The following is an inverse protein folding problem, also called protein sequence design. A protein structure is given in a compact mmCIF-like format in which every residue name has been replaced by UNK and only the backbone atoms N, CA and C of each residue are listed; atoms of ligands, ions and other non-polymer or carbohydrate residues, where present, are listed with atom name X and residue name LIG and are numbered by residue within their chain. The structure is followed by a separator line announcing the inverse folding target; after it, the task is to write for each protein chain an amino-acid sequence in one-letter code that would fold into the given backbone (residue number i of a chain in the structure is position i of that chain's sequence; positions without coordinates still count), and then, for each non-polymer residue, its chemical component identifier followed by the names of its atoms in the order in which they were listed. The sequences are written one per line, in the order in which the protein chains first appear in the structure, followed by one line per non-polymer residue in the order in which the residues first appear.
data_IF_021188895372
#
_entry.id   IF_021188895372
#
_cell.length_a   1.000
_cell.length_b   1.000
_cell.length_c   1.000
_cell.angle_alpha   90.00
_cell.angle_beta   90.00
_cell.angle_gamma   90.00
#
_symmetry.space_group_name_H-M   'P 1'
#
loop_
_entity.id
_entity.type
_entity.pdbx_description
1 polymer ?
#
# COMPACT_ATOMS: atom_id res chain seq x y z
N UNK A 1 6.24 -4.79 23.49
CA UNK A 1 4.92 -5.17 23.03
C UNK A 1 4.59 -6.33 22.95
N UNK A 2 3.64 -6.73 23.50
CA UNK A 2 3.55 -8.01 23.60
C UNK A 2 2.31 -8.21 23.11
N UNK A 3 1.80 -8.62 21.40
CA UNK A 3 0.81 -9.16 20.68
C UNK A 3 -0.23 -9.78 21.46
N UNK A 4 -1.77 -9.18 21.56
CA UNK A 4 -2.34 -10.60 22.44
C UNK A 4 -2.64 -11.60 21.12
N UNK A 5 -2.60 -13.45 21.67
CA UNK A 5 -2.08 -14.12 20.39
C UNK A 5 -3.16 -14.39 19.34
N UNK A 6 -4.47 -13.36 19.65
CA UNK A 6 -5.87 -13.45 18.69
C UNK A 6 -5.12 -12.20 17.49
N UNK A 7 -4.02 -11.14 18.01
CA UNK A 7 -3.92 -10.30 16.96
C UNK A 7 -2.58 -10.76 15.99
N UNK A 8 -1.65 -11.50 16.75
CA UNK A 8 -0.99 -12.52 16.03
C UNK A 8 -1.45 -13.31 15.12
N UNK A 9 -2.41 -14.10 15.40
CA UNK A 9 -3.06 -14.84 14.87
C UNK A 9 -3.62 -14.49 13.25
N UNK A 10 -4.68 -13.46 13.66
CA UNK A 10 -5.42 -12.47 12.60
C UNK A 10 -4.51 -11.98 11.74
N UNK A 11 -3.19 -11.26 12.33
CA UNK A 11 -2.36 -10.67 11.17
C UNK A 11 -1.04 -11.66 10.66
N UNK A 12 -1.13 -12.88 10.73
CA UNK A 12 -0.69 -14.05 9.65
C UNK A 12 -1.54 -14.42 8.94
N UNK A 13 -2.51 -14.54 9.42
CA UNK A 13 -3.79 -15.07 8.28
C UNK A 13 -4.31 -14.18 6.85
N UNK A 14 -4.16 -12.18 7.43
CA UNK A 14 -4.23 -11.51 6.65
C UNK A 14 -3.00 -11.57 6.07
N UNK A 15 -1.74 -11.97 6.13
CA UNK A 15 -0.37 -12.39 5.87
C UNK A 15 -0.76 -13.00 3.91
N UNK A 16 -1.14 -14.51 4.73
CA UNK A 16 -1.41 -15.21 3.70
C UNK A 16 -2.43 -14.88 2.64
N UNK A 17 -3.80 -14.28 2.94
CA UNK A 17 -4.38 -13.64 2.03
C UNK A 17 -3.71 -12.57 1.08
N UNK A 18 -3.02 -11.74 1.46
CA UNK A 18 -2.30 -10.75 0.69
C UNK A 18 -1.28 -11.90 -0.02
N UNK A 19 -0.89 -12.81 -0.30
CA UNK A 19 0.51 -13.27 -0.59
C UNK A 19 -0.74 -13.92 -1.97
N UNK A 20 -2.06 -14.18 -1.06
CA UNK A 20 -2.60 -15.15 -2.34
C UNK A 20 -3.00 -14.16 -3.48
N UNK A 21 -3.52 -12.93 -3.21
CA UNK A 21 -4.01 -11.80 -3.88
C UNK A 21 -2.41 -11.19 -4.92
N UNK A 22 -1.49 -11.24 -4.68
CA UNK A 22 -0.20 -11.01 -5.18
C UNK A 22 -0.11 -12.54 -5.85
N UNK A 23 -0.35 -13.67 -5.61
CA UNK A 23 -0.38 -14.46 -6.91
C UNK A 23 -1.73 -14.47 -7.98
N UNK A 24 -2.60 -13.77 -7.23
CA UNK A 24 -3.52 -14.08 -7.85
C UNK A 24 -3.40 -12.68 -9.34
N UNK A 25 -2.70 -11.95 -8.51
CA UNK A 25 -2.87 -10.55 -9.50
C UNK A 25 -1.55 -11.20 -10.61
N UNK A 26 -1.25 -12.36 -10.42
CA UNK A 26 0.10 -12.90 -11.42
C UNK A 26 -0.77 -13.56 -12.85
N UNK A 27 -2.10 -14.10 -12.30
CA UNK A 27 -3.07 -14.93 -12.83
C UNK A 27 -3.82 -14.25 -13.61
N UNK A 28 -4.25 -12.97 -13.09
CA UNK A 28 -5.48 -12.41 -13.41
C UNK A 28 -5.07 -10.81 -14.62
N UNK A 29 -4.30 -10.89 -15.30
CA UNK A 29 -3.69 -9.96 -16.30
C UNK A 29 -4.68 -8.90 -15.81
N UNK A 30 -5.81 -8.71 -16.67
CA UNK A 30 -7.03 -7.84 -16.88
C UNK A 30 -7.06 -6.76 -15.55
N UNK A 31 -6.82 -7.13 -14.43
CA UNK A 31 -7.26 -6.46 -12.99
C UNK A 31 -6.06 -6.17 -11.76
N UNK A 32 -4.77 -6.97 -12.25
CA UNK A 32 -3.37 -6.59 -11.43
C UNK A 32 -3.75 -5.96 -10.51
N UNK A 33 -3.32 -4.68 -10.98
CA UNK A 33 -3.34 -3.11 -10.05
C UNK A 33 -4.37 -3.01 -9.02
N UNK A 34 -5.42 -3.36 -9.25
CA UNK A 34 -6.36 -3.67 -8.34
C UNK A 34 -6.29 -4.34 -7.16
N UNK A 35 -5.86 -5.99 -7.80
CA UNK A 35 -5.49 -6.71 -6.36
C UNK A 35 -4.10 -6.57 -5.33
N UNK A 36 -3.54 -6.17 -6.32
CA UNK A 36 -1.97 -5.32 -5.60
C UNK A 36 -2.31 -4.36 -4.84
N UNK A 37 -3.38 -3.15 -4.88
CA UNK A 37 -3.65 -2.45 -4.02
C UNK A 37 -4.56 -3.21 -3.09
N UNK A 38 -5.48 -3.76 -2.95
CA UNK A 38 -6.12 -4.38 -2.11
C UNK A 38 -4.80 -5.22 -1.42
N UNK A 39 -4.10 -6.02 -1.55
CA UNK A 39 -2.62 -6.86 -1.17
C UNK A 39 -2.27 -5.68 -0.25
N UNK A 40 -2.02 -4.83 -0.66
CA UNK A 40 -1.29 -3.65 0.02
C UNK A 40 -2.13 -2.98 1.39
N UNK A 41 -3.28 -2.69 1.08
CA UNK A 41 -4.07 -2.35 2.47
C UNK A 41 -3.82 -3.18 3.67
N UNK A 42 -3.41 -4.92 3.22
CA UNK A 42 -3.48 -5.67 4.30
C UNK A 42 -2.72 -5.15 5.08
N UNK A 43 -1.37 -4.54 4.67
CA UNK A 43 0.27 -4.03 5.44
C UNK A 43 -0.90 -2.64 6.23
N UNK A 44 -1.61 -2.08 5.62
CA UNK A 44 -2.08 -0.97 6.32
C UNK A 44 -2.98 -1.16 7.17
N UNK A 45 -3.29 -2.29 7.68
CA UNK A 45 -4.13 -2.66 8.62
C UNK A 45 -3.09 -3.17 9.53
N UNK A 46 -2.21 -3.60 8.98
CA UNK A 46 -1.09 -4.90 10.03
C UNK A 46 -0.30 -3.19 11.03
N UNK A 47 0.02 -2.04 10.54
CA UNK A 47 -0.07 -0.72 10.68
C UNK A 47 -0.60 -0.31 11.58
N UNK A 48 -1.97 -0.09 11.20
CA UNK A 48 -2.46 0.43 12.24
C UNK A 48 -2.79 -0.45 13.48
N UNK A 49 -2.89 -1.78 13.78
CA UNK A 49 -3.18 -2.88 14.85
C UNK A 49 -2.00 -3.11 15.40
N UNK A 50 -0.82 -3.00 14.65
CA UNK A 50 0.51 -3.67 15.32
C UNK A 50 1.31 -2.44 15.54
N UNK A 51 1.58 -1.08 15.01
CA UNK A 51 1.99 0.30 14.90
C UNK A 51 3.25 -0.04 13.74
N UNK A 52 4.36 0.58 13.79
CA UNK A 52 5.19 1.01 12.62
C UNK A 52 6.23 -0.69 13.16
N UNK A 53 6.79 -1.02 13.94
CA UNK A 53 7.36 -2.41 14.21
C UNK A 53 6.70 -3.79 13.69
N UNK A 54 6.10 -3.63 13.51
CA UNK A 54 4.38 -5.38 12.65
C UNK A 54 4.16 -4.56 11.23
N UNK A 55 3.91 -3.77 11.21
CA UNK A 55 3.09 -3.06 10.14
C UNK A 55 5.01 -3.31 8.90
N UNK A 56 6.26 -3.33 9.79
CA UNK A 56 7.34 -3.22 8.79
C UNK A 56 7.55 -4.75 8.93
N UNK A 57 7.37 -5.65 10.09
CA UNK A 57 7.09 -7.08 9.76
C UNK A 57 6.52 -8.02 8.92
N UNK A 58 5.11 -7.59 8.62
CA UNK A 58 3.88 -7.30 7.99
C UNK A 58 4.70 -7.58 6.53
N UNK A 59 5.16 -6.38 6.21
CA UNK A 59 5.61 -5.93 4.48
C UNK A 59 6.75 -7.05 4.22
N UNK A 60 7.86 -6.82 5.19
CA UNK A 60 9.23 -7.66 4.98
C UNK A 60 8.63 -9.59 4.70
N UNK A 61 8.01 -9.51 5.78
CA UNK A 61 7.37 -11.35 5.90
C UNK A 61 6.58 -11.28 4.32
N UNK A 62 5.39 -10.52 4.02
CA UNK A 62 4.81 -10.46 2.57
C UNK A 62 5.69 -10.68 1.41
N UNK A 63 7.02 -9.29 1.29
CA UNK A 63 7.87 -9.56 0.52
C UNK A 63 8.51 -11.14 0.39
N UNK A 64 9.39 -11.33 1.45
CA UNK A 64 9.58 -13.15 1.58
C UNK A 64 9.26 -14.19 1.20
N UNK A 65 7.91 -14.06 1.21
CA UNK A 65 6.91 -15.10 1.03
C UNK A 65 6.44 -15.08 -0.38
N UNK A 66 5.89 -13.91 -0.73
CA UNK A 66 5.71 -13.23 -2.16
C UNK A 66 7.13 -13.54 -3.12
N UNK A 67 7.96 -13.23 -2.65
CA UNK A 67 9.64 -13.08 -3.61
C UNK A 67 9.68 -15.21 -4.00
N UNK A 68 8.80 -16.51 -2.57
CA UNK A 68 9.40 -17.75 -3.18
C UNK A 68 8.02 -17.88 -4.12
N UNK A 69 6.73 -17.52 -3.84
CA UNK A 69 5.45 -17.80 -4.04
C UNK A 69 4.88 -17.36 -5.53
N UNK A 70 5.44 -16.31 -5.65
CA UNK A 70 4.75 -15.41 -6.85
C UNK A 70 5.33 -15.59 -7.99
N UNK A 71 4.59 -16.18 -8.99
CA UNK A 71 4.89 -16.21 -10.32
C UNK A 71 6.32 -15.22 -11.03
N UNK A 72 5.20 -13.99 -10.83
CA UNK A 72 5.53 -12.79 -11.27
C UNK A 72 6.66 -11.70 -10.61
N UNK A 73 7.72 -11.66 -10.95
CA UNK A 73 8.47 -10.90 -9.67
C UNK A 73 8.25 -9.52 -10.03
N UNK A 74 7.76 -9.06 -11.16
CA UNK A 74 7.16 -7.62 -11.22
C UNK A 74 6.64 -7.09 -10.05
N UNK A 75 4.90 -7.59 -10.49
CA UNK A 75 4.04 -7.70 -9.44
C UNK A 75 4.74 -7.45 -7.92
N UNK A 76 5.27 -8.21 -7.38
CA UNK A 76 5.93 -8.22 -6.33
C UNK A 76 6.60 -6.84 -6.42
N UNK A 77 7.57 -6.33 -7.28
CA UNK A 77 8.20 -4.71 -6.92
C UNK A 77 6.63 -3.98 -6.89
N UNK A 78 5.71 -4.16 -7.93
CA UNK A 78 4.60 -3.29 -7.68
C UNK A 78 4.29 -3.28 -6.19
N UNK A 79 3.70 -4.41 -5.53
CA UNK A 79 3.23 -4.59 -4.42
C UNK A 79 3.60 -3.47 -3.07
N UNK A 80 5.10 -4.06 -3.45
CA UNK A 80 6.31 -3.63 -2.49
C UNK A 80 6.28 -1.62 -2.64
N UNK A 81 6.47 -1.53 -4.00
CA UNK A 81 6.18 -0.04 -4.00
C UNK A 81 5.03 0.77 -3.47
N UNK A 82 3.40 -0.11 -3.21
CA UNK A 82 2.07 0.51 -2.99
C UNK A 82 2.31 0.45 -1.67
N UNK A 83 2.87 -0.61 -0.79
CA UNK A 83 2.20 -0.95 0.63
C UNK A 83 3.96 0.31 1.50
N UNK A 84 5.00 0.18 0.37
CA UNK A 84 5.94 0.99 1.26
C UNK A 84 5.38 2.30 1.07
N UNK A 85 4.72 3.08 0.40
CA UNK A 85 4.07 4.44 0.27
C UNK A 85 3.25 4.10 1.12
N UNK A 86 2.13 3.27 2.11
CA UNK A 86 1.39 3.49 2.40
C UNK A 86 1.62 3.31 3.74
N UNK A 87 2.59 2.51 3.94
CA UNK A 87 3.43 2.56 5.55
C UNK A 87 4.03 3.72 5.58
N UNK A 88 4.90 4.69 4.75
CA UNK A 88 5.25 5.79 5.38
C UNK A 88 3.77 6.95 5.00
N UNK A 89 3.18 6.97 4.82
CA UNK A 89 1.99 7.93 4.21
C UNK A 89 1.14 7.56 5.99
N UNK A 90 1.12 6.43 6.48
CA UNK A 90 0.58 6.43 7.67
C UNK A 90 1.28 7.09 9.16
N UNK A 91 2.98 6.58 8.69
CA UNK A 91 3.70 7.20 9.29
C UNK A 91 4.06 8.30 9.79
N UNK A 92 3.51 9.46 8.35
CA UNK A 92 2.98 10.67 8.01
C UNK A 92 2.16 11.24 9.36
N UNK A 93 0.91 10.41 8.83
CA UNK A 93 -0.52 10.42 9.76
C UNK A 93 -0.35 10.65 11.32
N UNK A 94 0.09 9.40 11.61
CA UNK A 94 0.89 9.62 13.34
C UNK A 94 1.72 10.57 13.58
N UNK A 95 2.98 11.01 12.97
CA UNK A 95 3.40 12.48 13.37
C UNK A 95 2.93 13.65 13.31
N UNK A 96 1.47 13.48 12.49
CA UNK A 96 1.04 15.06 12.12
C UNK A 96 -0.10 14.70 12.77
N UNK A 97 -0.69 13.86 13.46
CA UNK A 97 -1.67 13.85 14.90
C UNK A 97 -1.32 15.00 15.65
N UNK A 98 -0.34 15.84 15.91
CA UNK A 98 0.38 16.35 16.76
C UNK A 98 -0.01 18.23 16.40
N UNK A 99 -0.06 18.29 15.37
CA UNK A 99 -0.99 19.31 14.35
C UNK A 99 -2.09 20.05 14.96
N UNK A 100 -2.26 20.90 16.08
CA UNK A 100 -3.87 21.21 15.91
C UNK A 100 -4.37 21.66 15.30
N UNK A 101 -4.16 22.11 14.17
CA UNK A 101 -4.79 22.79 13.00
C UNK A 101 -5.11 22.09 11.88
N UNK A 102 -6.59 21.13 11.96
CA UNK A 102 -6.72 20.28 10.79
C UNK A 102 -6.55 20.56 9.48
N UNK A 103 -6.76 22.23 8.57
CA UNK A 103 -6.46 22.24 7.47
C UNK A 103 -4.60 22.20 7.26
N UNK A 104 -4.19 22.63 8.32
CA UNK A 104 -2.30 22.72 7.38
C UNK A 104 -2.19 20.43 7.80
N UNK A 105 -2.83 20.20 8.52
CA UNK A 105 -2.40 19.23 8.87
C UNK A 105 -3.04 17.92 7.25
N UNK A 106 -3.87 18.10 6.97
CA UNK A 106 -4.56 17.60 5.75
C UNK A 106 -3.85 18.26 5.04
N UNK A 107 -3.29 19.62 4.03
CA UNK A 107 -2.48 20.05 3.35
C UNK A 107 -0.75 19.40 3.40
N UNK A 108 -0.58 19.25 4.79
CA UNK A 108 0.78 18.70 5.09
C UNK A 108 0.61 17.02 4.54
N UNK A 109 -0.08 16.13 5.07
CA UNK A 109 -0.91 15.00 4.66
C UNK A 109 -0.68 14.90 2.86
N UNK A 110 -1.59 15.70 2.36
CA UNK A 110 -1.27 15.59 1.21
C UNK A 110 -0.07 15.65 0.44
N UNK A 111 0.35 16.86 0.50
CA UNK A 111 2.04 17.30 0.22
C UNK A 111 2.90 16.01 0.15
N UNK A 112 3.24 15.77 1.45
CA UNK A 112 4.00 14.30 1.72
C UNK A 112 3.49 13.14 1.34
N UNK A 113 2.61 12.66 0.56
CA UNK A 113 2.34 11.59 -0.06
C UNK A 113 2.30 12.25 -1.74
N UNK A 114 1.84 13.70 -2.11
CA UNK A 114 2.01 13.66 -3.49
C UNK A 114 3.63 13.30 -3.49
N UNK A 115 4.67 14.46 -2.95
CA UNK A 115 5.99 13.73 -2.76
C UNK A 115 6.24 12.78 -2.91
N UNK A 116 6.15 11.66 -1.96
CA UNK A 116 6.26 10.33 -1.40
C UNK A 116 5.66 9.70 -3.05
N UNK A 117 4.72 9.85 -3.89
CA UNK A 117 4.06 9.01 -4.66
C UNK A 117 4.82 9.07 -5.78
N UNK A 118 5.45 10.71 -6.44
CA UNK A 118 6.28 11.72 -6.87
C UNK A 118 7.32 10.34 -7.34
N UNK A 119 7.95 10.63 -5.42
CA UNK A 119 9.80 10.09 -5.40
C UNK A 119 9.51 8.31 -6.12
N UNK A 120 8.42 7.47 -5.76
CA UNK A 120 8.12 6.47 -5.78
C UNK A 120 8.46 6.33 -7.66
N UNK A 121 7.49 6.40 -8.03
CA UNK A 121 6.60 6.53 -9.11
C UNK A 121 7.75 6.71 -10.19
N UNK A 122 8.28 8.12 -10.13
CA UNK A 122 9.48 8.96 -11.19
C UNK A 122 10.91 7.76 -10.54
N UNK A 123 10.77 6.80 -9.99
CA UNK A 123 11.88 5.98 -9.90
C UNK A 123 11.80 4.90 -10.62
N UNK A 124 10.79 4.36 -10.18
CA UNK A 124 10.31 2.99 -10.85
C UNK A 124 9.78 3.59 -12.43
N UNK A 125 9.62 4.58 -13.17
CA UNK A 125 9.76 4.96 -14.52
C UNK A 125 10.71 5.37 -14.73
N UNK A 126 11.98 5.47 -14.08
CA UNK A 126 13.32 5.50 -14.45
C UNK A 126 13.82 4.45 -14.65
N UNK A 127 13.77 3.49 -13.52
CA UNK A 127 15.02 2.23 -13.19
C UNK A 127 14.22 1.09 -13.90
N UNK A 128 12.93 1.24 -14.76
CA UNK A 128 12.26 0.06 -14.84
C UNK A 128 10.82 0.61 -15.85
N UNK A 129 10.97 1.42 -16.77
CA UNK A 129 9.93 1.82 -17.26
C UNK A 129 9.06 0.78 -18.21
N UNK A 130 9.68 -0.85 -18.23
CA UNK A 130 8.81 -1.79 -18.75
C UNK A 130 7.69 -2.27 -18.32
N UNK A 131 7.65 -1.60 -16.94
CA UNK A 131 7.06 -2.52 -15.71
C UNK A 131 5.62 -1.01 -15.96
N UNK A 132 5.52 0.23 -16.41
CA UNK A 132 4.43 0.70 -16.19
C UNK A 132 3.96 1.12 -18.47
N UNK A 133 5.00 0.98 -18.94
CA UNK A 133 4.45 1.04 -20.51
C UNK A 133 5.94 -0.21 -21.12
N UNK A 134 5.27 -1.13 -22.08
CA UNK A 134 6.12 -1.91 -22.55
C UNK A 134 6.75 -0.92 -24.15
N UNK A 135 6.29 -0.26 -24.60
CA UNK A 135 6.29 0.54 -25.70
C UNK A 135 7.53 1.41 -25.76
N UNK A 136 7.70 2.19 -26.68
CA UNK A 136 8.83 3.56 -27.06
C UNK A 136 8.65 4.36 -26.22
N UNK A 137 9.42 5.00 -25.04
CA UNK A 137 8.98 6.25 -24.04
C UNK A 137 9.23 7.51 -25.09
N UNK A 138 8.52 8.28 -25.45
CA UNK A 138 8.21 9.82 -26.41
C UNK A 138 8.11 10.07 -25.05
N UNK A 139 8.57 12.12 -25.20
CA UNK A 139 8.37 12.73 -24.29
C UNK A 139 6.85 12.75 -23.71
N UNK A 140 5.95 13.05 -24.93
CA UNK A 140 4.45 13.12 -25.02
C UNK A 140 4.60 11.78 -24.09
N UNK A 141 4.45 10.35 -24.55
CA UNK A 141 3.63 9.50 -23.85
C UNK A 141 3.99 9.72 -22.14
N UNK A 142 5.61 9.59 -21.69
CA UNK A 142 6.17 9.99 -20.10
C UNK A 142 4.70 11.15 -20.03
N UNK A 143 4.78 12.20 -20.16
CA UNK A 143 3.81 13.07 -20.11
C UNK A 143 2.40 12.86 -19.58
N UNK A 144 1.65 11.76 -20.83
CA UNK A 144 0.79 11.31 -20.61
C UNK A 144 0.36 10.03 -19.08
N UNK A 145 1.80 9.75 -19.35
CA UNK A 145 1.73 8.54 -17.80
C UNK A 145 2.02 8.97 -16.78
N UNK A 146 2.53 10.57 -16.92
CA UNK A 146 2.60 10.79 -15.21
C UNK A 146 1.05 11.43 -14.90
N UNK A 147 0.44 12.08 -15.91
CA UNK A 147 -0.97 12.71 -15.37
C UNK A 147 -1.88 11.32 -15.54
N UNK A 148 -1.26 10.36 -16.05
CA UNK A 148 -2.75 9.20 -15.70
C UNK A 148 -2.15 8.74 -13.79
N UNK A 149 -0.81 8.76 -13.54
CA UNK A 149 -0.44 8.16 -12.36
C UNK A 149 -0.96 8.91 -11.17
N UNK A 150 -1.19 10.57 -11.62
CA UNK A 150 -1.57 11.34 -10.40
C UNK A 150 -2.99 11.21 -10.35
N UNK A 151 -4.08 10.72 -11.19
CA UNK A 151 -5.40 10.31 -11.21
C UNK A 151 -5.45 9.16 -9.90
N UNK A 152 -4.89 8.43 -10.66
CA UNK A 152 -4.16 6.77 -9.64
C UNK A 152 -3.97 7.09 -8.60
N UNK A 153 -3.31 7.97 -8.21
CA UNK A 153 -2.97 8.41 -6.57
C UNK A 153 -4.14 8.83 -6.14
N UNK A 154 -4.94 9.70 -6.63
CA UNK A 154 -6.31 10.38 -6.11
C UNK A 154 -7.08 9.23 -5.71
N UNK A 155 -7.31 8.18 -6.76
CA UNK A 155 -8.18 7.01 -6.62
C UNK A 155 -7.74 6.62 -5.87
N UNK A 156 -6.39 5.97 -5.27
CA UNK A 156 -5.74 5.21 -4.78
C UNK A 156 -5.90 5.56 -3.17
N UNK A 157 -5.47 7.10 -2.37
CA UNK A 157 -5.39 7.14 -1.51
C UNK A 157 -6.80 7.63 -1.22
N UNK A 158 -8.48 7.92 -1.95
CA UNK A 158 -9.49 8.07 -1.62
C UNK A 158 -10.04 6.31 -1.11
N UNK A 159 -9.62 5.32 -1.84
CA UNK A 159 -9.95 3.94 -1.92
C UNK A 159 -9.39 3.52 -0.26
N UNK A 160 -8.38 3.95 -0.07
CA UNK A 160 -7.49 3.30 1.15
C UNK A 160 -7.98 4.38 2.80
N UNK A 161 -8.21 5.53 2.43
CA UNK A 161 -8.95 6.41 3.82
C UNK A 161 -10.62 5.62 3.87
N UNK A 162 -11.36 5.33 2.95
CA UNK A 162 -12.47 4.86 2.69
C UNK A 162 -12.68 3.49 3.39
N UNK A 163 -11.67 2.80 3.15
CA UNK A 163 -11.22 1.02 2.80
C UNK A 163 -11.43 1.42 4.90
N UNK A 164 -9.72 2.06 5.49
CA UNK A 164 -9.42 2.23 6.68
C UNK A 164 -11.47 2.37 7.65
N UNK A 165 -11.39 3.77 6.89
CA UNK A 165 -12.60 4.31 7.99
C UNK A 165 -13.88 3.36 8.06
N UNK A 166 -14.20 3.18 7.08
CA UNK A 166 -15.78 2.64 7.02
C UNK A 166 -15.31 0.75 6.86
N UNK A 167 -14.60 0.06 6.52
CA UNK A 167 -14.72 -0.87 6.44
C UNK A 167 -14.15 -1.83 7.63
N UNK A 168 -12.92 -0.90 7.78
CA UNK A 168 -11.36 -1.60 8.86
C UNK A 168 -12.23 -1.31 9.86
N UNK A 169 -12.56 -0.50 10.69
CA UNK A 169 -12.96 0.07 11.67
C UNK A 169 -14.58 -1.22 11.82
N UNK A 170 -15.46 -0.94 11.33
CA UNK A 170 -16.58 -2.26 11.31
C UNK A 170 -16.33 -3.32 11.66
N UNK A 171 -15.03 -4.17 11.11
CA UNK A 171 -14.37 -5.52 11.19
C UNK A 171 -13.42 -5.64 12.57
N UNK A 172 -12.87 -4.59 12.59
CA UNK A 172 -11.98 -4.05 14.47
C UNK A 172 -13.07 -4.53 15.12
N UNK A 173 -14.38 -3.84 15.21
CA UNK A 173 -15.04 -4.13 16.47
C UNK A 173 -15.33 -5.16 16.43
N UNK A 174 -15.66 -6.58 15.45
CA UNK A 174 -16.18 -7.81 15.15
C UNK A 174 -15.45 -8.49 15.75
N UNK A 175 -13.96 -8.12 15.92
CA UNK A 175 -13.14 -8.88 16.20
C UNK A 175 -12.47 -8.63 17.57
N UNK A 176 -12.83 -7.97 17.99
CA UNK A 176 -12.79 -7.86 19.43
C UNK A 176 -11.31 -7.95 19.74
N UNK A 177 -10.69 -6.71 18.99
CA UNK A 177 -9.40 -6.84 18.65
C UNK A 177 -8.60 -5.75 19.84
N UNK A 178 -9.70 -4.87 20.23
CA UNK A 178 -9.06 -4.14 21.47
C UNK A 178 -9.13 -5.24 23.06
N UNK A 179 -10.03 -5.76 23.16
CA UNK A 179 -9.92 -6.71 24.47
C UNK A 179 -8.93 -8.07 24.82
#
# INVERSE_FOLDING_TARGET
MLLGTRKLAFLSLLMALTVVLIILSGVLEFNTLFLLALASFGAGIAYREGGLGIGFGFFAGSLILGALLAPNKFYLITYGAMTLYLIVSEFAYDKLYIVKSITVRNKVLWLVKYILFNLIFISILLLAPKLIFPGEINFKVQLFIIAGGQIVLFLYDKGYRYFQGNIWEKVRRKLKLNE
#
